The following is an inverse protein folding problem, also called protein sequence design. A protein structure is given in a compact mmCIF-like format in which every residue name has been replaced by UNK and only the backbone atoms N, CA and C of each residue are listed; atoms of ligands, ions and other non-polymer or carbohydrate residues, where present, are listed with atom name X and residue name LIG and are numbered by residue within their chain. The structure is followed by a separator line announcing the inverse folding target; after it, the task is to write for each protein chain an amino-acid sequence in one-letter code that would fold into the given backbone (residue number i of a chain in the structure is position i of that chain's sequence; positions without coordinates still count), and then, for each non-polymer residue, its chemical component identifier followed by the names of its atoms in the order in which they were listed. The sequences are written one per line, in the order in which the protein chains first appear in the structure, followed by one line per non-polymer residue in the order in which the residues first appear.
data_IF_995757049785
#
_entry.id   IF_995757049785
#
_cell.length_a   1.000
_cell.length_b   1.000
_cell.length_c   1.000
_cell.angle_alpha   90.00
_cell.angle_beta   90.00
_cell.angle_gamma   90.00
#
_symmetry.space_group_name_H-M   'P 1'
#
loop_
_entity.id
_entity.type
_entity.pdbx_description
1 polymer ?
#
# COMPACT_ATOMS: atom_id res chain seq x y z
N UNK A 1 -14.37 -10.07 -14.69
CA UNK A 1 -13.95 -11.46 -14.25
C UNK A 1 -13.33 -10.97 -13.15
N UNK A 2 -13.99 -10.70 -11.36
CA UNK A 2 -13.57 -10.88 -10.33
C UNK A 2 -13.35 -12.03 -10.08
N UNK A 3 -12.08 -12.35 -9.22
CA UNK A 3 -11.61 -13.36 -8.26
C UNK A 3 -10.57 -12.91 -7.29
N UNK A 4 -10.44 -12.84 -6.56
CA UNK A 4 -9.01 -12.37 -6.03
C UNK A 4 -8.05 -13.12 -5.61
N UNK A 5 -6.99 -12.73 -6.22
CA UNK A 5 -5.74 -12.93 -6.50
C UNK A 5 -4.57 -12.66 -5.90
N UNK A 6 -4.86 -12.79 -3.88
CA UNK A 6 -3.98 -12.42 -3.29
C UNK A 6 -4.43 -13.27 -2.01
N UNK A 7 -3.68 -14.32 -2.51
CA UNK A 7 -3.68 -15.89 -1.92
C UNK A 7 -2.01 -15.85 -0.97
N UNK A 8 -2.30 -14.82 0.26
CA UNK A 8 -1.41 -15.03 1.66
C UNK A 8 -0.89 -16.04 2.18
N UNK A 9 -1.58 -17.28 2.37
CA UNK A 9 -2.07 -18.59 3.03
C UNK A 9 -2.45 -19.66 2.66
N UNK A 10 -2.09 -20.65 2.24
CA UNK A 10 -2.52 -21.33 1.94
C UNK A 10 -2.69 -22.89 2.86
N UNK A 11 -3.87 -23.92 3.13
CA UNK A 11 -3.41 -24.79 3.99
C UNK A 11 -4.19 -25.74 2.86
N UNK A 12 -2.93 -27.14 3.02
CA UNK A 12 -3.41 -28.34 2.39
C UNK A 12 -3.77 -29.67 3.48
N UNK A 13 -5.11 -29.66 3.45
CA UNK A 13 -4.99 -30.94 4.51
C UNK A 13 -4.68 -32.31 3.94
N UNK A 14 -3.50 -32.88 5.13
CA UNK A 14 -3.06 -34.40 4.72
C UNK A 14 -3.53 -35.37 4.34
N UNK A 15 -4.61 -35.87 3.67
CA UNK A 15 -5.31 -37.22 3.15
C UNK A 15 -5.62 -37.25 1.35
N UNK A 16 -5.13 -36.03 1.05
CA UNK A 16 -5.14 -35.67 -0.93
C UNK A 16 -3.65 -35.36 -1.40
N UNK A 17 -3.11 -36.40 -1.83
CA UNK A 17 -2.06 -36.09 -2.65
C UNK A 17 -2.10 -35.44 -3.92
N UNK A 18 -2.65 -34.18 -3.25
CA UNK A 18 -2.85 -33.51 -4.32
C UNK A 18 -1.66 -32.13 -4.84
N UNK A 19 -0.93 -32.75 -6.19
CA UNK A 19 0.49 -32.21 -6.56
C UNK A 19 -0.53 -30.63 -6.40
N UNK A 20 0.08 -29.91 -5.13
CA UNK A 20 0.11 -27.92 -5.46
C UNK A 20 0.95 -27.46 -6.48
N UNK A 21 0.01 -27.23 -7.32
CA UNK A 21 0.88 -26.59 -8.83
C UNK A 21 2.11 -25.38 -7.82
N UNK A 22 3.40 -25.72 -8.44
CA UNK A 22 4.34 -24.61 -7.88
C UNK A 22 4.04 -23.43 -8.10
N UNK A 23 3.19 -23.00 -9.10
CA UNK A 23 2.83 -21.55 -9.42
C UNK A 23 1.95 -20.85 -8.38
N UNK A 24 1.40 -21.79 -6.99
CA UNK A 24 0.41 -21.62 -6.12
C UNK A 24 1.38 -21.11 -4.71
N UNK A 25 2.88 -21.52 -4.92
CA UNK A 25 3.20 -21.75 -3.79
C UNK A 25 4.05 -20.41 -4.06
N UNK A 26 4.46 -19.99 -5.24
CA UNK A 26 5.81 -19.23 -5.87
C UNK A 26 4.67 -17.75 -5.49
N UNK A 27 3.03 -18.09 -5.99
CA UNK A 27 2.67 -16.72 -5.70
C UNK A 27 2.61 -16.16 -4.43
N UNK A 28 1.90 -17.49 -3.47
CA UNK A 28 2.12 -17.21 -1.76
C UNK A 28 3.35 -16.43 -1.63
N UNK A 29 4.51 -17.11 -2.09
CA UNK A 29 5.47 -16.84 -1.36
C UNK A 29 5.60 -14.69 -1.99
N UNK A 30 5.55 -14.09 -3.16
CA UNK A 30 5.44 -13.09 -3.57
C UNK A 30 3.96 -12.49 -3.12
N UNK A 31 3.26 -12.71 -3.04
CA UNK A 31 2.39 -12.58 -2.34
C UNK A 31 2.49 -12.03 -0.65
N UNK A 32 3.01 -12.88 0.19
CA UNK A 32 3.78 -12.40 1.37
C UNK A 32 4.98 -11.90 1.85
N UNK A 33 5.53 -11.76 0.66
CA UNK A 33 6.88 -10.35 0.59
C UNK A 33 6.40 -9.28 0.27
N UNK A 34 5.22 -9.39 -0.29
CA UNK A 34 4.69 -7.74 -0.67
C UNK A 34 4.19 -7.30 0.09
N UNK A 35 3.06 -8.26 0.98
CA UNK A 35 2.35 -8.20 2.45
C UNK A 35 3.51 -7.65 3.80
N UNK A 36 4.25 -8.43 3.50
CA UNK A 36 5.46 -7.86 4.42
C UNK A 36 5.79 -6.41 4.06
N UNK A 37 6.35 -5.83 3.08
CA UNK A 37 6.38 -4.16 2.61
C UNK A 37 5.50 -3.41 2.89
N UNK A 38 4.17 -4.20 2.83
CA UNK A 38 2.88 -3.35 2.98
C UNK A 38 3.41 -2.94 4.49
N UNK A 39 3.25 -3.97 5.51
CA UNK A 39 3.73 -3.76 6.79
C UNK A 39 4.58 -2.68 6.92
N UNK A 40 6.06 -3.06 6.53
CA UNK A 40 7.21 -1.84 6.61
C UNK A 40 6.82 -0.41 6.79
N UNK A 41 5.82 -0.52 5.46
CA UNK A 41 5.35 1.32 5.18
C UNK A 41 4.41 1.90 6.25
N UNK A 42 3.48 0.64 6.54
CA UNK A 42 2.43 1.10 7.87
C UNK A 42 2.93 1.57 9.18
N UNK A 43 4.01 0.32 9.62
CA UNK A 43 5.14 0.77 10.75
C UNK A 43 6.15 2.05 10.32
N UNK A 44 6.24 2.33 9.39
CA UNK A 44 7.05 3.72 9.20
C UNK A 44 8.45 2.96 9.18
N UNK A 45 8.76 1.52 9.01
CA UNK A 45 10.24 1.43 8.71
C UNK A 45 10.89 1.28 7.31
N UNK A 46 10.26 1.28 6.63
CA UNK A 46 10.45 1.82 4.99
C UNK A 46 9.33 3.15 4.25
N UNK A 47 9.81 3.70 3.47
CA UNK A 47 8.52 4.61 2.81
C UNK A 47 9.40 4.77 1.46
N UNK A 48 9.26 3.80 0.97
CA UNK A 48 9.83 3.98 -0.50
C UNK A 48 8.26 3.38 -1.50
N UNK A 49 8.87 4.30 -3.01
CA UNK A 49 7.67 3.70 -4.13
C UNK A 49 7.45 2.00 -4.01
N UNK A 50 8.47 1.23 -3.56
CA UNK A 50 8.14 -0.20 -3.78
C UNK A 50 6.78 -0.86 -2.45
N UNK A 51 7.25 -0.21 -1.23
CA UNK A 51 6.81 -0.57 0.14
C UNK A 51 5.07 -0.01 -0.02
N UNK A 52 5.39 1.56 -0.22
CA UNK A 52 3.74 2.13 -0.98
C UNK A 52 3.00 1.21 -2.10
N UNK A 53 3.56 0.75 -2.78
CA UNK A 53 2.60 0.24 -4.05
C UNK A 53 2.14 -1.47 -3.60
N UNK A 54 2.59 -1.68 -2.58
CA UNK A 54 2.60 -2.83 -1.88
C UNK A 54 1.32 -2.44 -0.90
N UNK A 55 1.46 -1.17 0.05
CA UNK A 55 0.57 -0.74 0.91
C UNK A 55 -0.93 -0.58 0.42
N UNK A 56 -0.49 0.27 -1.32
CA UNK A 56 -1.88 0.39 -2.03
C UNK A 56 -2.32 -0.99 -2.55
N UNK A 57 -1.58 -2.38 -2.79
CA UNK A 57 -2.27 -3.49 -3.40
C UNK A 57 -3.21 -4.36 -1.91
N UNK A 58 -2.68 -3.80 -0.61
CA UNK A 58 -3.26 -4.86 0.60
C UNK A 58 -4.06 -3.80 1.48
N UNK A 59 -4.33 -2.21 1.45
CA UNK A 59 -4.91 -1.78 2.12
C UNK A 59 -6.19 -2.08 2.21
N UNK A 60 -6.88 -2.57 1.17
CA UNK A 60 -8.50 -2.93 1.07
C UNK A 60 -8.77 -4.24 1.58
N UNK A 61 -8.02 -5.45 2.24
CA UNK A 61 -7.87 -6.84 2.26
C UNK A 61 -7.71 -6.71 3.35
N UNK A 62 -8.70 -7.47 4.43
CA UNK A 62 -8.25 -8.06 5.90
C UNK A 62 -7.71 -8.58 6.13
N UNK A 63 -6.34 -9.09 4.81
CA UNK A 63 -5.34 -9.56 5.36
C UNK A 63 -4.26 -8.55 6.14
N UNK A 64 -3.96 -7.30 5.53
CA UNK A 64 -3.49 -6.59 6.12
C UNK A 64 -3.16 -6.46 7.49
N UNK A 65 -4.70 -6.24 7.87
CA UNK A 65 -4.52 -6.06 9.62
C UNK A 65 -4.40 -7.39 10.16
N UNK A 66 -4.96 -8.23 9.78
CA UNK A 66 -4.90 -9.58 10.31
C UNK A 66 -2.65 -10.23 10.61
N UNK A 67 -2.17 -9.41 9.07
CA UNK A 67 -0.72 -9.63 9.60
C UNK A 67 -0.02 -8.28 10.24
N UNK A 68 -0.79 -7.12 10.41
CA UNK A 68 -0.09 -6.68 11.21
C UNK A 68 -0.37 -6.77 12.68
N UNK A 69 -1.58 -7.15 13.09
CA UNK A 69 -1.62 -8.16 14.57
C UNK A 69 -0.78 -8.66 15.00
N UNK A 70 -0.64 -9.95 13.96
CA UNK A 70 0.10 -10.91 14.40
C UNK A 70 1.94 -10.31 14.38
N UNK A 71 2.35 -9.41 13.64
CA UNK A 71 3.79 -9.24 13.46
C UNK A 71 3.82 -8.13 14.19
N UNK A 72 3.09 -6.97 14.75
CA UNK A 72 3.40 -5.93 15.80
C UNK A 72 3.00 -6.17 17.05
N UNK A 73 1.97 -7.38 17.14
CA UNK A 73 1.35 -7.29 18.19
C UNK A 73 0.58 -6.37 18.77
N UNK A 74 -0.20 -6.19 17.60
CA UNK A 74 -1.32 -4.68 17.88
C UNK A 74 -2.33 -5.27 18.15
N UNK A 75 -3.81 -4.83 18.96
CA UNK A 75 -4.86 -4.94 18.76
C UNK A 75 -5.31 -4.71 17.72
N UNK A 76 -6.70 -5.29 16.94
CA UNK A 76 -7.23 -4.87 15.64
C UNK A 76 -7.63 -3.41 15.97
N UNK A 77 -7.66 -2.81 16.70
CA UNK A 77 -8.49 -1.27 16.56
C UNK A 77 -7.59 -0.14 16.65
N UNK A 78 -5.76 -0.75 17.08
CA UNK A 78 -4.80 -0.42 17.12
C UNK A 78 -3.88 -0.39 15.02
N UNK A 79 -4.16 -2.06 14.95
CA UNK A 79 -4.33 -2.05 13.56
C UNK A 79 -4.39 -1.04 12.66
N UNK A 80 -5.80 -0.97 12.61
CA UNK A 80 -6.95 -0.47 11.92
C UNK A 80 -6.33 1.33 11.49
N UNK A 81 -6.37 1.50 12.77
CA UNK A 81 -5.71 3.10 13.38
C UNK A 81 -4.77 2.89 12.24
N UNK A 82 -3.70 2.27 12.52
CA UNK A 82 -1.89 2.12 11.91
C UNK A 82 -2.32 2.40 10.04
N UNK A 83 -3.04 1.19 9.93
CA UNK A 83 -3.76 1.38 8.33
C UNK A 83 -4.18 2.58 7.99
N UNK A 84 -4.87 3.21 8.70
CA UNK A 84 -5.73 4.70 8.12
C UNK A 84 -4.85 5.67 8.29
N UNK A 85 -3.39 5.71 9.14
CA UNK A 85 -2.69 7.03 9.07
C UNK A 85 -1.79 6.63 7.89
N UNK A 86 -1.16 5.45 7.54
CA UNK A 86 -0.30 4.74 6.55
C UNK A 86 -1.23 5.26 5.41
N UNK A 87 -2.65 5.08 5.08
CA UNK A 87 -3.18 5.66 4.06
C UNK A 87 -3.14 7.13 3.82
N UNK A 88 -3.72 8.02 4.53
CA UNK A 88 -3.15 9.25 4.42
C UNK A 88 -2.29 9.70 3.89
N UNK A 89 -0.89 9.02 4.94
CA UNK A 89 1.04 9.17 4.34
C UNK A 89 1.52 8.61 3.15
N UNK A 90 0.35 8.12 2.98
CA UNK A 90 0.79 7.52 1.09
C UNK A 90 -0.67 8.90 0.26
N UNK A 91 -1.13 9.52 0.67
CA UNK A 91 -1.57 10.13 0.24
C UNK A 91 -1.00 11.51 -0.18
N UNK A 92 -0.41 12.04 1.09
CA UNK A 92 0.75 12.97 1.46
C UNK A 92 1.59 12.86 0.85
N UNK A 93 2.34 11.59 0.66
CA UNK A 93 3.33 11.65 -0.38
C UNK A 93 3.80 11.12 -1.67
N UNK A 94 2.41 11.14 -2.04
CA UNK A 94 1.89 10.52 -3.43
C UNK A 94 2.51 10.82 -4.47
N UNK A 95 3.38 12.24 -4.62
CA UNK A 95 4.16 12.65 -5.66
C UNK A 95 5.58 12.83 -5.59
N UNK A 96 5.90 12.73 -4.06
CA UNK A 96 7.49 12.63 -4.00
C UNK A 96 7.75 10.59 -4.27
N UNK A 97 6.40 9.76 -3.91
CA UNK A 97 6.48 8.34 -4.05
C UNK A 97 6.77 7.93 -5.26
N UNK A 98 5.95 8.78 -6.47
CA UNK A 98 6.21 8.49 -7.73
C UNK A 98 6.96 8.98 -8.53
N UNK A 99 7.62 10.08 -7.79
CA UNK A 99 9.10 10.83 -8.52
C UNK A 99 8.94 11.98 -9.22
N UNK A 100 7.33 12.48 -9.36
CA UNK A 100 6.89 13.27 -10.18
C UNK A 100 7.10 14.40 -9.69
N UNK A 101 7.50 14.43 -8.51
CA UNK A 101 8.20 15.76 -7.70
C UNK A 101 9.18 15.01 -6.31
N UNK A 102 10.27 15.98 -6.53
CA UNK A 102 11.17 15.80 -6.21
C UNK A 102 11.29 16.10 -4.47
N UNK A 103 10.58 16.98 -4.13
CA UNK A 103 10.38 17.94 -2.80
C UNK A 103 8.58 18.35 -2.65
N UNK A 104 9.11 19.25 -3.37
CA UNK A 104 7.47 19.89 -3.18
C UNK A 104 6.90 20.91 -5.07
N UNK A 105 6.01 20.89 -4.92
CA UNK A 105 5.22 21.51 -6.17
C UNK A 105 6.21 23.26 -5.75
N UNK A 106 6.31 23.98 -7.00
CA UNK A 106 6.66 25.18 -6.69
C UNK A 106 6.18 25.55 -8.33
N UNK A 107 5.49 26.49 -7.95
CA UNK A 107 4.96 27.24 -9.28
C UNK A 107 5.73 29.00 -9.50
N UNK A 108 5.53 28.63 -10.76
CA UNK A 108 5.96 30.16 -11.03
C UNK A 108 4.93 31.41 -10.79
N UNK A 109 5.36 32.75 -9.89
CA UNK A 109 5.00 33.22 -9.91
C UNK A 109 3.80 33.87 -11.15
N UNK A 110 2.50 33.66 -10.71
CA UNK A 110 1.60 34.19 -11.23
C UNK A 110 0.37 35.12 -10.22
N UNK A 111 -0.61 35.60 -10.31
CA UNK A 111 -1.42 36.25 -9.84
C UNK A 111 -2.82 35.61 -9.93
N UNK A 112 -2.83 34.02 -9.89
CA UNK A 112 -3.80 33.17 -9.94
C UNK A 112 -3.84 32.12 -8.90
N UNK A 113 -4.22 31.15 -8.39
CA UNK A 113 -4.33 30.31 -7.20
C UNK A 113 -3.51 29.01 -8.30
N UNK A 114 -2.41 28.51 -8.17
CA UNK A 114 -1.70 27.61 -8.52
C UNK A 114 -1.30 26.74 -8.22
N UNK A 115 -1.16 24.86 -8.71
CA UNK A 115 -1.34 23.99 -7.97
C UNK A 115 -0.20 23.81 -6.70
N UNK A 116 0.52 24.42 -6.56
CA UNK A 116 1.48 24.50 -4.98
C UNK A 116 0.80 25.59 -4.14
N UNK A 117 -0.36 26.38 -4.57
CA UNK A 117 -1.00 27.06 -3.36
C UNK A 117 -2.39 26.23 -2.92
N UNK A 118 -2.35 25.07 -3.14
CA UNK A 118 -3.31 24.14 -2.81
C UNK A 118 -2.47 24.15 -1.45
N UNK A 119 -3.85 23.42 -0.32
CA UNK A 119 -3.31 23.29 1.46
C UNK A 119 -3.52 21.48 0.81
N UNK A 120 -3.13 21.03 2.37
CA UNK A 120 -2.85 19.41 2.18
C UNK A 120 -4.36 18.97 2.08
N UNK A 121 -5.50 19.31 2.57
CA UNK A 121 -6.33 18.30 2.25
C UNK A 121 -7.07 18.52 0.75
N UNK A 122 -6.71 19.64 0.11
CA UNK A 122 -7.09 19.44 -1.49
C UNK A 122 -6.25 18.73 -2.37
N UNK A 123 -5.47 18.68 -2.00
CA UNK A 123 -3.48 17.58 -2.31
C UNK A 123 -4.49 15.93 -1.76
N UNK A 124 -4.76 15.69 -0.85
CA UNK A 124 -5.35 14.44 -0.17
C UNK A 124 -6.74 14.22 -1.31
N UNK A 125 -7.53 15.19 -1.27
CA UNK A 125 -8.42 14.55 -2.28
C UNK A 125 -8.35 14.32 -3.44
N UNK A 126 -7.10 15.36 -3.82
CA UNK A 126 -6.74 14.75 -5.33
C UNK A 126 -5.93 13.86 -5.28
N UNK A 127 -5.42 13.36 -4.08
CA UNK A 127 -4.57 12.30 -4.58
C UNK A 127 -5.42 10.46 -4.71
N UNK A 128 -6.57 10.88 -3.71
CA UNK A 128 -7.48 9.43 -3.50
C UNK A 128 -7.69 8.98 -4.70
N UNK A 129 -7.90 9.87 -6.24
CA UNK A 129 -8.44 9.11 -7.05
C UNK A 129 -6.98 8.65 -7.94
N UNK A 130 -5.71 8.91 -7.48
CA UNK A 130 -4.22 8.66 -8.21
C UNK A 130 -3.85 6.93 -7.75
N UNK A 131 -3.53 6.41 -8.74
CA UNK A 131 -2.65 5.16 -7.96
C UNK A 131 -0.91 5.17 -8.02
N UNK A 132 -0.23 4.81 -7.44
CA UNK A 132 1.01 4.92 -7.56
C UNK A 132 1.46 4.15 -8.70
N UNK A 133 0.46 2.92 -9.32
CA UNK A 133 0.33 1.75 -10.61
C UNK A 133 0.30 2.72 -11.37
N UNK A 134 -0.14 4.15 -11.50
CA UNK A 134 -0.57 4.61 -12.42
C UNK A 134 0.44 5.53 -13.19
N UNK A 135 1.85 6.10 -12.53
CA UNK A 135 2.89 6.37 -12.96
C UNK A 135 3.65 5.51 -13.80
N UNK A 136 4.20 5.56 -15.12
CA UNK A 136 5.56 4.85 -15.59
C UNK A 136 6.44 5.97 -15.22
N UNK A 137 7.55 5.45 -14.59
CA UNK A 137 8.93 6.20 -14.89
C UNK A 137 9.75 5.69 -15.65
#
# INVERSE_FOLDING_TARGET
MSSNRLIVSFKCWAGHRTHVPSDIFESVRKNKFALNRAVEFVLQRREDRHSAKCLELFCRWSCLTSHLTEVARMSDDEARREEASAELRLREKYFVLTGIIRRSVVCWRNDVTQVDALNPDCWQANARYLRITNVRL
#
